data_IF_168701725732
#
_entry.id   IF_168701725732
#
_cell.length_a   1.000
_cell.length_b   1.000
_cell.length_c   1.000
_cell.angle_alpha   90.00
_cell.angle_beta   90.00
_cell.angle_gamma   90.00
#
_symmetry.space_group_name_H-M   'P 1'
#
loop_
_entity.id
_entity.type
_entity.pdbx_description
1 polymer ?
#
# COMPACT_ATOMS: atom_id res chain seq x y z
N UNK A 1 7.96 -23.85 16.19
CA UNK A 1 7.77 -23.01 15.63
C UNK A 1 7.86 -22.05 17.00
N UNK A 2 8.75 -20.58 16.53
CA UNK A 2 8.74 -19.91 17.58
C UNK A 2 7.34 -18.71 17.66
N UNK A 3 6.95 -18.00 18.90
CA UNK A 3 5.93 -17.02 18.99
C UNK A 3 6.10 -15.93 17.91
N UNK A 4 5.61 -15.27 17.16
CA UNK A 4 5.81 -14.02 16.32
C UNK A 4 4.94 -13.09 16.71
N UNK A 5 5.13 -11.57 17.43
CA UNK A 5 4.33 -10.72 17.69
C UNK A 5 4.76 -9.47 16.49
N UNK A 6 4.02 -8.85 16.53
CA UNK A 6 3.78 -7.40 15.91
C UNK A 6 4.13 -6.66 17.50
N UNK A 7 5.36 -6.07 17.73
CA UNK A 7 5.83 -4.81 18.12
C UNK A 7 5.67 -3.18 18.48
N UNK A 8 5.13 -3.03 17.14
CA UNK A 8 4.64 -1.64 16.79
C UNK A 8 4.10 -1.72 15.41
N UNK A 9 3.45 -0.67 15.04
CA UNK A 9 2.92 -0.48 13.93
C UNK A 9 2.55 1.18 13.63
N UNK A 10 2.75 1.94 12.13
CA UNK A 10 3.11 2.94 11.97
C UNK A 10 2.74 2.72 10.26
N UNK A 11 1.61 4.19 10.03
CA UNK A 11 1.41 4.46 8.10
C UNK A 11 1.59 5.76 8.25
N UNK A 12 1.51 6.02 6.75
CA UNK A 12 1.18 7.35 6.19
C UNK A 12 -0.41 7.87 6.39
N UNK A 13 -0.89 9.05 6.30
CA UNK A 13 -1.97 9.18 5.55
C UNK A 13 -2.19 8.32 4.45
N UNK A 14 -3.13 7.92 3.84
CA UNK A 14 -3.79 7.63 2.64
C UNK A 14 -3.94 8.68 1.65
N UNK A 15 -3.05 8.81 0.83
CA UNK A 15 -3.20 10.25 -0.40
C UNK A 15 -4.21 9.47 -1.61
N UNK A 16 -5.02 10.28 -1.83
CA UNK A 16 -5.12 10.22 -3.49
C UNK A 16 -4.76 10.51 -4.51
N UNK A 17 -4.90 9.89 -5.82
CA UNK A 17 -4.28 9.83 -7.03
C UNK A 17 -4.29 11.81 -6.88
N UNK A 18 -3.30 12.07 -7.44
CA UNK A 18 -2.59 13.55 -7.62
C UNK A 18 -3.10 14.33 -6.56
N UNK A 19 -3.04 13.46 -5.28
CA UNK A 19 -3.87 14.28 -3.79
C UNK A 19 -2.19 14.83 -3.34
N UNK A 20 -2.29 15.32 -2.11
CA UNK A 20 -1.11 15.67 -1.48
C UNK A 20 0.48 14.96 -1.17
N UNK A 21 0.00 13.87 -1.60
CA UNK A 21 1.42 12.56 -1.50
C UNK A 21 1.88 12.45 -2.51
N UNK A 22 0.99 13.00 -4.02
CA UNK A 22 1.61 13.06 -5.20
C UNK A 22 3.24 13.53 -5.85
N UNK A 23 3.53 14.80 -4.57
CA UNK A 23 4.40 15.44 -4.73
C UNK A 23 6.06 14.45 -4.07
N UNK A 24 5.53 13.74 -3.05
CA UNK A 24 6.36 13.28 -2.54
C UNK A 24 6.77 11.50 -3.50
N UNK A 25 8.52 11.40 -3.76
CA UNK A 25 9.01 10.42 -4.48
C UNK A 25 8.35 9.04 -3.85
N UNK A 26 8.33 7.95 -3.95
CA UNK A 26 7.73 6.26 -3.72
C UNK A 26 9.12 5.96 -2.48
N UNK A 27 9.86 6.18 -3.06
CA UNK A 27 11.31 5.71 -2.05
C UNK A 27 11.32 6.75 -0.54
N UNK A 28 11.13 8.00 -0.68
CA UNK A 28 10.64 8.46 0.15
C UNK A 28 9.60 8.54 1.00
N UNK A 29 8.49 8.27 0.60
CA UNK A 29 7.37 8.17 1.33
C UNK A 29 7.01 6.75 2.08
N UNK A 30 8.54 5.70 1.58
CA UNK A 30 8.40 4.49 2.16
C UNK A 30 9.55 4.32 3.21
N UNK A 31 10.08 5.25 3.15
CA UNK A 31 11.24 5.81 4.54
C UNK A 31 10.46 5.72 5.64
N UNK A 32 9.26 7.07 5.23
CA UNK A 32 8.71 7.93 6.37
C UNK A 32 8.04 6.97 7.94
N UNK A 33 7.43 6.11 7.40
CA UNK A 33 6.79 4.83 8.49
C UNK A 33 8.20 4.12 9.47
N UNK A 34 9.23 3.87 8.88
CA UNK A 34 10.33 3.46 9.05
C UNK A 34 11.29 4.60 10.08
N UNK A 35 11.11 5.67 9.50
CA UNK A 35 11.53 6.62 9.84
C UNK A 35 10.91 7.46 11.21
N UNK A 36 9.79 7.30 11.47
CA UNK A 36 8.65 7.11 12.28
C UNK A 36 9.01 6.58 13.38
N UNK A 37 9.10 5.02 13.17
CA UNK A 37 9.39 3.75 14.16
C UNK A 37 10.90 4.19 14.78
N UNK A 38 11.80 4.60 14.06
CA UNK A 38 12.79 4.80 14.80
C UNK A 38 12.37 5.71 15.85
N UNK A 39 12.01 6.86 15.36
CA UNK A 39 11.82 8.00 16.44
C UNK A 39 10.64 7.77 17.60
N UNK A 40 9.77 6.75 17.60
CA UNK A 40 8.92 6.42 18.57
C UNK A 40 9.50 5.82 19.50
N UNK A 41 10.51 4.88 18.81
CA UNK A 41 11.58 3.79 19.89
C UNK A 41 13.06 4.49 20.07
N UNK A 42 13.33 5.39 20.56
CA UNK A 42 14.67 5.69 20.33
C UNK A 42 15.78 5.04 21.37
N UNK A 43 15.12 4.03 22.34
CA UNK A 43 15.89 2.70 23.11
C UNK A 43 16.28 1.60 22.48
N UNK A 44 15.76 1.28 21.31
CA UNK A 44 15.78 0.11 20.52
C UNK A 44 16.88 0.58 19.17
N UNK A 45 17.96 -0.61 20.02
CA UNK A 45 19.07 -1.24 19.37
C UNK A 45 18.28 -1.56 17.39
N UNK A 46 18.06 -0.12 16.02
CA UNK A 46 18.13 -0.70 15.03
C UNK A 46 18.80 -1.35 14.02
N UNK A 47 20.30 -1.26 14.65
CA UNK A 47 21.19 -2.07 14.03
C UNK A 47 21.15 -3.47 14.45
N UNK A 48 20.13 -4.39 15.39
CA UNK A 48 20.01 -5.29 14.89
C UNK A 48 18.66 -6.01 14.46
N UNK A 49 18.10 -5.22 13.25
CA UNK A 49 17.04 -5.48 12.47
C UNK A 49 17.98 -6.70 10.98
N UNK A 50 17.45 -7.40 11.64
CA UNK A 50 17.58 -8.68 10.62
C UNK A 50 17.26 -8.49 9.21
N UNK A 51 16.12 -7.61 8.50
CA UNK A 51 15.77 -7.34 7.39
C UNK A 51 14.55 -6.50 7.54
N UNK A 52 14.67 -5.60 6.15
CA UNK A 52 13.16 -4.73 6.45
C UNK A 52 12.94 -5.75 4.61
N UNK A 53 11.59 -6.16 5.07
CA UNK A 53 10.54 -6.36 3.83
C UNK A 53 9.31 -5.69 3.55
N UNK A 54 9.28 -5.28 1.98
CA UNK A 54 8.57 -3.71 1.54
C UNK A 54 7.45 -4.63 0.60
N UNK A 55 6.01 -4.70 0.64
CA UNK A 55 5.50 -5.23 -0.29
C UNK A 55 5.37 -4.06 -1.11
N UNK A 56 5.57 -4.00 -2.70
CA UNK A 56 5.12 -2.82 -3.86
C UNK A 56 4.79 -3.69 -4.62
N UNK A 57 3.52 -2.89 -5.63
CA UNK A 57 2.94 -3.85 -6.59
C UNK A 57 3.53 -3.35 -8.22
N UNK A 58 3.90 -1.66 -8.32
CA UNK A 58 4.25 -1.36 -9.39
C UNK A 58 5.98 -0.78 -8.97
N UNK A 59 6.82 -1.35 -9.51
CA UNK A 59 8.19 -1.27 -9.37
C UNK A 59 8.57 -0.96 -11.01
N UNK A 60 8.02 0.34 -11.66
CA UNK A 60 8.33 1.08 -12.79
C UNK A 60 9.14 2.07 -12.97
N UNK A 61 8.65 2.72 -11.94
CA UNK A 61 9.43 4.15 -11.78
C UNK A 61 10.43 4.22 -10.64
N UNK A 62 10.19 5.25 -9.93
CA UNK A 62 11.12 5.25 -8.43
C UNK A 62 11.21 4.28 -7.77
N UNK A 63 10.41 3.45 -7.48
CA UNK A 63 10.15 2.47 -6.47
C UNK A 63 11.02 0.80 -7.58
N UNK A 64 11.70 0.97 -8.26
CA UNK A 64 12.32 0.05 -8.79
C UNK A 64 13.64 -0.48 -8.18
N UNK A 65 14.55 -1.15 -8.92
CA UNK A 65 15.60 -1.80 -8.04
C UNK A 65 15.44 -1.64 -6.51
N UNK A 66 14.56 -2.64 -5.94
CA UNK A 66 14.17 -3.09 -4.77
C UNK A 66 13.89 -1.74 -3.78
N UNK A 67 12.76 -1.19 -4.17
CA UNK A 67 12.46 0.28 -2.82
C UNK A 67 12.92 -0.10 -1.79
N UNK A 68 12.51 -1.75 -1.23
CA UNK A 68 12.66 -1.43 0.49
C UNK A 68 14.25 -1.06 1.10
N UNK A 69 15.30 -1.50 -0.14
CA UNK A 69 16.53 -1.17 0.12
C UNK A 69 16.79 0.27 0.23
N UNK A 70 16.14 1.10 -0.92
CA UNK A 70 16.38 2.33 -0.86
C UNK A 70 15.45 3.63 0.45
N UNK A 71 14.24 2.64 0.94
CA UNK A 71 13.60 3.24 1.77
C UNK A 71 14.31 2.86 3.40
N UNK A 72 15.04 1.66 3.41
CA UNK A 72 15.93 1.04 4.51
C UNK A 72 16.74 2.19 4.40
N UNK A 73 17.89 2.82 3.90
CA UNK A 73 19.02 3.94 3.96
C UNK A 73 18.26 5.08 3.70
N UNK A 74 17.73 5.49 3.04
CA UNK A 74 16.67 6.84 3.79
C UNK A 74 16.31 7.23 4.80
N UNK A 75 15.84 6.10 5.32
CA UNK A 75 15.28 6.10 6.65
C UNK A 75 16.68 6.52 7.84
N UNK A 76 17.53 5.76 7.73
CA UNK A 76 18.84 6.18 8.42
C UNK A 76 18.90 4.90 9.16
N UNK A 77 18.65 3.96 8.50
CA UNK A 77 18.90 2.44 9.05
C UNK A 77 20.09 2.15 8.75
N UNK A 78 21.29 1.56 9.74
CA UNK A 78 22.67 1.23 8.96
C UNK A 78 22.47 0.36 8.39
N UNK A 79 23.53 0.89 7.56
CA UNK A 79 24.16 0.17 5.90
C UNK A 79 23.88 -1.68 5.52
N UNK A 80 24.10 -2.29 7.06
CA UNK A 80 24.30 -3.72 7.18
C UNK A 80 23.33 -4.00 7.19
N UNK A 81 21.69 -3.59 7.17
CA UNK A 81 20.46 -4.31 7.57
C UNK A 81 20.42 -4.65 6.22
N UNK A 82 20.02 -5.54 5.68
CA UNK A 82 19.60 -6.24 4.35
C UNK A 82 17.95 -5.40 4.12
N UNK A 83 17.48 -5.79 2.95
CA UNK A 83 16.35 -5.44 2.62
C UNK A 83 15.90 -6.26 1.56
N UNK A 84 14.41 -6.25 1.20
CA UNK A 84 13.72 -7.08 -0.02
C UNK A 84 12.26 -6.54 -0.17
N UNK A 85 12.31 -6.20 -1.67
CA UNK A 85 10.93 -6.45 -2.06
C UNK A 85 10.09 -7.38 -2.60
N UNK A 86 9.02 -7.42 -2.33
CA UNK A 86 8.15 -8.67 -2.64
C UNK A 86 7.01 -7.86 -3.12
N UNK A 87 6.53 -8.78 -4.25
CA UNK A 87 4.97 -8.17 -4.84
C UNK A 87 4.14 -9.12 -4.88
N UNK A 88 3.17 -8.99 -4.42
CA UNK A 88 2.57 -10.27 -4.93
C UNK A 88 0.09 -9.36 -4.65
N UNK A 89 0.53 -8.24 -5.59
CA UNK A 89 -0.09 -7.40 -6.22
C UNK A 89 -0.92 -6.26 -4.61
N UNK A 90 -1.91 -6.42 -4.92
CA UNK A 90 -2.88 -5.58 -3.60
C UNK A 90 -2.59 -6.08 -2.08
N UNK A 91 -1.82 -7.92 -1.81
CA UNK A 91 -1.74 -8.47 -1.30
C UNK A 91 -0.07 -8.26 -0.52
N UNK A 92 0.74 -7.50 -1.53
CA UNK A 92 2.43 -7.83 -1.46
C UNK A 92 2.64 -6.79 -0.11
N UNK A 93 2.12 -6.05 1.13
CA UNK A 93 2.23 -5.88 1.89
C UNK A 93 2.01 -6.90 3.31
N UNK A 94 0.29 -7.65 3.05
CA UNK A 94 0.37 -9.09 4.22
C UNK A 94 1.39 -10.06 3.32
N UNK A 95 1.98 -9.78 2.48
CA UNK A 95 2.74 -10.93 2.17
C UNK A 95 4.41 -10.56 2.72
N UNK A 96 4.62 -9.57 2.65
CA UNK A 96 5.60 -8.93 3.39
C UNK A 96 5.45 -9.44 4.77
N UNK A 97 4.82 -9.03 5.66
CA UNK A 97 4.54 -9.37 7.01
C UNK A 97 4.45 -11.04 7.05
N UNK A 98 4.02 -11.71 6.35
CA UNK A 98 3.68 -13.07 6.75
C UNK A 98 5.06 -13.95 5.97
N UNK A 99 6.13 -13.06 5.04
CA UNK A 99 7.09 -13.41 5.18
C UNK A 99 8.27 -13.25 5.96
N UNK A 100 8.15 -12.42 6.94
CA UNK A 100 8.76 -12.29 7.96
C UNK A 100 8.17 -12.83 9.05
N UNK A 101 7.20 -12.74 9.53
CA UNK A 101 6.52 -14.00 10.68
C UNK A 101 7.05 -15.69 10.20
N UNK A 102 7.67 -15.64 8.97
CA UNK A 102 8.05 -17.16 8.56
C UNK A 102 9.54 -16.98 8.69
N UNK A 103 9.82 -16.19 8.34
CA UNK A 103 11.60 -15.99 9.03
C UNK A 103 11.50 -16.11 10.19
N UNK A 104 11.08 -15.31 11.06
CA UNK A 104 11.06 -15.40 12.69
C UNK A 104 10.68 -16.81 13.34
N UNK A 105 9.48 -17.44 12.97
CA UNK A 105 8.90 -18.76 13.20
C UNK A 105 9.46 -19.92 12.92
N UNK A 106 10.58 -19.61 11.76
CA UNK A 106 11.55 -20.52 11.34
C UNK A 106 12.69 -20.55 11.78
N UNK A 107 13.35 -19.53 13.02
CA UNK A 107 14.22 -19.36 13.34
C UNK A 107 15.60 -18.43 13.03
N UNK A 108 15.52 -18.04 11.29
CA UNK A 108 16.05 -17.10 10.52
C UNK A 108 16.44 -15.78 10.70
N UNK A 109 15.63 -15.04 11.55
CA UNK A 109 15.38 -13.64 12.05
C UNK A 109 14.85 -14.09 13.73
N UNK A 110 15.00 -12.84 14.24
CA UNK A 110 14.28 -12.54 15.72
C UNK A 110 13.84 -11.10 15.62
N UNK A 111 14.34 -10.34 14.67
CA UNK A 111 13.75 -8.75 14.99
C UNK A 111 13.75 -8.10 13.28
N UNK A 112 12.52 -8.11 12.83
CA UNK A 112 12.59 -7.96 11.06
C UNK A 112 11.21 -6.64 11.03
N UNK A 113 11.50 -5.33 10.12
CA UNK A 113 10.95 -4.87 9.70
C UNK A 113 10.15 -5.11 8.42
N UNK A 114 8.11 -5.38 8.41
CA UNK A 114 7.90 -5.45 7.34
C UNK A 114 6.46 -4.47 6.93
N UNK A 115 6.11 -4.10 6.05
CA UNK A 115 5.27 -3.08 5.56
C UNK A 115 5.18 -2.90 4.24
N UNK A 116 4.82 -2.20 3.46
CA UNK A 116 4.74 -1.77 1.72
C UNK A 116 4.39 -0.09 1.79
N UNK A 117 4.84 0.02 0.09
CA UNK A 117 4.70 1.11 -0.37
C UNK A 117 4.28 1.21 -1.70
N UNK A 118 2.70 2.27 -1.97
CA UNK A 118 2.17 2.59 -3.43
C UNK A 118 2.23 4.15 -3.86
N UNK A 119 2.97 3.89 -4.72
CA UNK A 119 2.76 5.32 -5.15
C UNK A 119 2.33 5.53 -6.66
N UNK A 120 0.86 5.76 -6.30
CA UNK A 120 0.09 5.08 -7.71
C UNK A 120 -0.28 6.69 -8.13
N UNK A 121 0.24 7.76 -8.08
CA UNK A 121 0.24 9.37 -8.63
C UNK A 121 1.46 9.14 -9.48
N UNK A 122 2.81 8.58 -8.86
CA UNK A 122 3.99 8.68 -9.44
C UNK A 122 4.41 7.63 -10.26
N UNK A 123 3.31 6.18 -10.48
CA UNK A 123 3.53 5.43 -11.29
C UNK A 123 4.00 5.90 -13.07
N UNK A 124 5.05 5.77 -13.62
CA UNK A 124 5.15 6.12 -14.97
C UNK A 124 4.51 5.79 -15.86
N UNK A 125 4.53 6.26 -17.12
CA UNK A 125 4.18 6.25 -18.32
C UNK A 125 5.44 5.32 -18.88
N UNK A 126 5.32 3.59 -19.58
CA UNK A 126 6.12 2.97 -19.99
C UNK A 126 6.05 2.59 -21.25
N UNK A 127 7.27 2.61 -22.02
CA UNK A 127 7.58 2.36 -22.80
C UNK A 127 7.95 1.02 -23.60
N UNK A 128 7.50 -0.13 -24.50
CA UNK A 128 7.96 -1.36 -24.50
C UNK A 128 8.93 -0.64 -25.71
N UNK A 129 10.43 -1.66 -25.98
CA UNK A 129 11.32 -1.07 -26.95
C UNK A 129 10.56 -2.15 -28.49
N UNK A 130 11.07 -1.15 -29.58
CA UNK A 130 10.42 -1.76 -30.31
C UNK A 130 11.28 -3.27 -31.26
N UNK A 131 9.98 -3.49 -31.71
CA UNK A 131 10.58 -4.98 -31.72
C UNK A 131 11.29 -5.20 -32.99
N UNK A 132 10.53 -4.36 -34.30
CA UNK A 132 11.39 -4.28 -35.16
C UNK A 132 12.12 -2.88 -35.54
N UNK A 133 13.35 -3.20 -36.56
CA UNK A 133 13.97 -1.94 -37.17
C UNK A 133 13.07 -0.93 -37.94
N UNK A 134 13.44 0.00 -38.02
CA UNK A 134 12.37 1.17 -38.36
C UNK A 134 10.96 1.04 -38.20
N UNK A 135 10.48 0.83 -37.18
CA UNK A 135 9.06 1.26 -36.44
C UNK A 135 8.70 2.38 -36.50
N UNK A 136 7.57 2.52 -37.12
CA UNK A 136 6.63 3.52 -37.26
C UNK A 136 6.00 3.95 -36.20
N UNK A 137 5.54 3.07 -35.31
CA UNK A 137 4.85 3.31 -34.34
C UNK A 137 5.10 2.51 -32.84
N UNK A 138 5.02 3.46 -31.71
CA UNK A 138 5.31 2.86 -30.32
C UNK A 138 4.29 3.40 -29.62
N UNK A 139 4.13 2.42 -28.40
CA UNK A 139 3.04 2.35 -27.61
C UNK A 139 3.55 3.00 -26.12
N UNK A 140 2.88 3.51 -25.51
CA UNK A 140 2.90 4.55 -24.62
C UNK A 140 1.62 3.59 -23.73
N UNK A 141 2.05 3.30 -22.19
CA UNK A 141 1.38 2.64 -21.41
C UNK A 141 1.23 3.54 -20.40
N UNK A 142 0.15 3.80 -19.58
CA UNK A 142 0.16 3.74 -18.17
C UNK A 142 0.10 2.80 -17.46
N UNK A 143 1.49 2.90 -16.02
CA UNK A 143 1.24 2.13 -15.65
C UNK A 143 0.69 2.06 -14.64
N UNK A 144 0.09 3.36 -14.15
CA UNK A 144 -1.13 3.58 -12.77
C UNK A 144 -2.47 2.47 -12.69
N UNK A 145 -3.10 1.77 -13.70
CA UNK A 145 -3.78 1.00 -13.58
C UNK A 145 -3.52 -0.56 -13.65
N UNK A 146 -2.11 -1.04 -13.86
CA UNK A 146 -1.36 -1.89 -13.60
C UNK A 146 -1.15 -2.84 -14.93
N UNK A 147 -2.01 -2.94 -15.93
CA UNK A 147 -2.13 -3.93 -16.73
C UNK A 147 -1.32 -2.90 -18.11
N UNK A 148 0.20 -3.44 -18.49
CA UNK A 148 1.13 -3.31 -19.43
C UNK A 148 1.76 -4.07 -20.07
N UNK A 149 2.07 -3.78 -20.75
CA UNK A 149 3.16 -4.88 -21.56
C UNK A 149 2.97 -6.17 -21.61
N UNK A 150 1.16 -6.32 -22.32
CA UNK A 150 0.78 -7.84 -21.88
C UNK A 150 0.92 -8.67 -22.59
N UNK A 151 1.69 -9.80 -21.99
CA UNK A 151 1.38 -11.28 -22.74
C UNK A 151 0.58 -11.47 -23.45
N UNK A 152 0.18 -11.54 -24.49
CA UNK A 152 -1.11 -12.22 -25.26
C UNK A 152 -1.41 -13.88 -25.34
N UNK A 153 -0.57 -14.52 -24.53
CA UNK A 153 -1.24 -15.67 -23.92
C UNK A 153 -1.52 -15.98 -22.93
N UNK A 154 -1.24 -15.10 -21.59
CA UNK A 154 -2.04 -14.18 -20.73
C UNK A 154 -3.39 -13.78 -20.44
N UNK A 155 -3.45 -12.64 -21.97
CA UNK A 155 -4.59 -12.35 -22.01
C UNK A 155 -5.77 -12.93 -22.78
N UNK A 156 -5.40 -14.23 -23.43
CA UNK A 156 -6.05 -15.06 -24.27
C UNK A 156 -6.72 -15.90 -23.26
N UNK A 157 -6.06 -16.96 -22.21
CA UNK A 157 -6.44 -17.94 -21.23
C UNK A 157 -6.98 -17.23 -20.08
N UNK A 158 -6.59 -15.58 -19.35
CA UNK A 158 -7.14 -15.65 -18.50
C UNK A 158 -8.22 -14.00 -18.53
N UNK A 159 -7.33 -13.51 -19.26
CA UNK A 159 -8.14 -12.24 -19.46
C UNK A 159 -7.13 -10.98 -18.82
N UNK A 160 -7.50 -9.89 -19.00
CA UNK A 160 -7.22 -8.70 -18.52
C UNK A 160 -7.52 -7.57 -18.11
N UNK A 161 -8.65 -7.80 -17.46
CA UNK A 161 -9.72 -6.91 -17.20
C UNK A 161 -9.38 -6.05 -15.64
N UNK A 162 -9.92 -4.70 -16.09
CA UNK A 162 -9.51 -4.26 -14.91
C UNK A 162 -10.53 -4.16 -13.43
N UNK A 163 -9.83 -3.92 -12.49
CA UNK A 163 -10.51 -3.76 -11.35
C UNK A 163 -12.05 -3.66 -11.32
N UNK A 164 -12.12 -2.44 -11.94
CA UNK A 164 -13.80 -2.00 -11.94
C UNK A 164 -14.49 -3.04 -12.92
N UNK A 165 -13.86 -3.61 -14.02
CA UNK A 165 -14.51 -4.46 -14.94
C UNK A 165 -14.69 -5.91 -14.05
N UNK A 166 -13.32 -6.35 -13.28
CA UNK A 166 -13.95 -7.20 -12.48
C UNK A 166 -15.01 -7.33 -11.88
N UNK A 167 -15.45 -5.84 -11.01
CA UNK A 167 -16.33 -5.56 -10.03
C UNK A 167 -17.63 -6.06 -10.36
N UNK A 168 -17.80 -5.84 -11.42
CA UNK A 168 -18.88 -5.14 -12.33
C UNK A 168 -19.33 -7.24 -12.96
N UNK A 169 -18.39 -7.85 -13.15
CA UNK A 169 -18.44 -9.25 -13.49
C UNK A 169 -18.97 -9.83 -12.59
N UNK A 170 -18.14 -10.08 -11.15
CA UNK A 170 -18.76 -10.61 -10.11
C UNK A 170 -20.32 -10.30 -9.84
N UNK A 171 -20.82 -8.26 -9.58
CA UNK A 171 -21.89 -8.02 -9.21
C UNK A 171 -22.96 -8.64 -10.35
N UNK A 172 -22.86 -8.77 -11.29
CA UNK A 172 -23.75 -9.47 -12.11
C UNK A 172 -23.87 -10.81 -12.23
N UNK A 173 -23.00 -11.75 -12.20
CA UNK A 173 -22.17 -13.04 -11.42
C UNK A 173 -23.23 -13.31 -10.23
N UNK A 174 -22.81 -12.49 -9.78
CA UNK A 174 -24.09 -12.35 -8.16
C UNK A 174 -25.23 -11.73 -7.82
N UNK A 175 -26.13 -11.02 -8.88
CA UNK A 175 -27.07 -10.20 -8.61
C UNK A 175 -26.77 -8.97 -7.60
N UNK A 176 -25.67 -8.74 -7.38
CA UNK A 176 -25.49 -7.68 -6.20
C UNK A 176 -25.79 -6.66 -6.91
N UNK A 177 -27.14 -5.70 -6.29
CA UNK A 177 -27.85 -4.11 -7.54
C UNK A 177 -26.99 -3.44 -7.24
N UNK A 178 -27.12 -2.51 -7.82
CA UNK A 178 -26.70 -0.88 -7.35
C UNK A 178 -26.48 -0.55 -6.24
N UNK A 179 -28.17 -0.75 -5.38
CA UNK A 179 -28.28 0.20 -3.90
C UNK A 179 -27.69 -0.78 -3.06
N UNK A 180 -27.47 -2.40 -3.22
CA UNK A 180 -26.75 -2.78 -2.62
C UNK A 180 -25.40 -2.03 -2.18
N UNK A 181 -24.57 -1.87 -3.47
CA UNK A 181 -23.07 -1.54 -3.31
C UNK A 181 -22.95 -0.24 -2.94
N UNK A 182 -24.50 0.57 -3.22
CA UNK A 182 -24.23 1.97 -2.44
C UNK A 182 -23.77 2.03 -1.05
N UNK A 183 -25.08 1.31 -0.29
CA UNK A 183 -25.42 1.18 0.72
C UNK A 183 -24.23 0.65 1.17
N UNK A 184 -23.50 -0.13 1.13
CA UNK A 184 -21.98 -0.57 1.80
C UNK A 184 -21.50 0.50 1.53
N UNK A 185 -20.94 1.19 0.47
CA UNK A 185 -20.06 2.19 0.66
C UNK A 185 -20.19 2.96 1.75
N UNK A 186 -21.56 3.56 1.68
CA UNK A 186 -22.00 4.64 2.64
C UNK A 186 -21.80 3.99 3.33
N UNK A 187 -22.07 3.21 4.24
CA UNK A 187 -21.35 2.35 5.72
C UNK A 187 -20.00 2.43 5.57
N UNK A 188 -19.20 1.81 4.73
CA UNK A 188 -18.13 2.28 5.00
C UNK A 188 -17.27 3.33 5.30
N UNK A 189 -18.18 4.59 4.16
CA UNK A 189 -17.60 6.15 5.08
C UNK A 189 -17.73 6.31 6.48
N UNK A 190 -19.09 6.01 6.20
CA UNK A 190 -19.45 6.24 7.88
C UNK A 190 -19.20 5.89 9.08
N UNK A 191 -18.14 4.70 8.85
CA UNK A 191 -17.51 4.10 9.90
C UNK A 191 -15.81 4.48 9.60
N UNK A 192 -15.48 4.94 8.47
CA UNK A 192 -14.52 5.66 8.38
C UNK A 192 -14.27 7.36 9.50
N UNK A 193 -15.13 7.44 9.14
CA UNK A 193 -15.86 9.32 9.74
C UNK A 193 -16.01 8.71 11.28
N UNK A 194 -16.63 7.61 11.52
CA UNK A 194 -16.61 7.81 13.49
C UNK A 194 -15.41 7.59 14.14
N UNK A 195 -14.38 6.39 12.88
CA UNK A 195 -12.75 5.52 13.56
C UNK A 195 -11.87 7.22 13.60
N UNK A 196 -12.21 7.87 12.78
CA UNK A 196 -11.64 9.25 12.75
C UNK A 196 -12.10 10.40 13.98
N UNK A 197 -13.43 10.53 13.98
CA UNK A 197 -13.93 11.12 15.10
C UNK A 197 -13.84 11.01 16.82
N UNK A 198 -13.19 9.15 16.68
CA UNK A 198 -12.84 8.79 17.57
C UNK A 198 -11.83 9.01 18.04
N UNK A 199 -10.81 9.54 17.02
CA UNK A 199 -8.92 9.19 17.45
C UNK A 199 -8.33 8.19 17.08
N UNK A 200 -8.86 7.29 16.54
CA UNK A 200 -8.65 5.94 16.15
C UNK A 200 -7.82 5.74 15.34
N UNK A 201 -7.55 6.79 14.12
CA UNK A 201 -6.66 6.51 12.80
C UNK A 201 -5.79 7.33 13.09
N UNK A 202 -5.58 8.63 13.84
CA UNK A 202 -4.77 9.34 14.87
C UNK A 202 -3.30 8.53 15.12
N UNK A 203 -3.98 7.36 15.75
CA UNK A 203 -3.14 6.86 16.75
C UNK A 203 -1.92 5.90 15.51
N UNK A 204 -2.33 5.27 14.66
CA UNK A 204 -1.63 4.59 13.78
C UNK A 204 -1.07 5.55 12.25
N UNK A 205 -1.48 7.09 12.38
CA UNK A 205 -0.90 7.79 11.24
C UNK A 205 0.22 8.58 11.49
N UNK A 206 1.54 8.35 11.03
CA UNK A 206 2.67 9.62 11.09
C UNK A 206 2.59 10.60 9.96
N UNK A 207 2.68 11.72 10.65
CA UNK A 207 2.68 12.79 9.34
C UNK A 207 3.68 13.02 8.83
N UNK A 208 3.86 13.15 7.23
CA UNK A 208 4.38 13.59 6.47
C UNK A 208 4.39 14.37 5.93
N UNK A 209 5.67 15.60 6.26
CA UNK A 209 6.70 16.13 5.86
C UNK A 209 6.69 16.38 4.05
N UNK A 210 5.70 17.73 3.41
CA UNK A 210 6.43 17.50 2.45
C UNK A 210 6.72 19.03 1.76
N UNK A 211 8.02 19.29 1.30
CA UNK A 211 8.73 20.81 0.78
C UNK A 211 8.25 20.95 -0.76
N UNK A 212 7.73 22.22 -0.75
CA UNK A 212 7.19 22.54 -2.47
C UNK A 212 7.50 24.02 -2.41
N UNK A 213 8.70 24.28 -2.89
CA UNK A 213 9.00 25.59 -3.86
C UNK A 213 9.22 26.60 -2.23
N UNK A 214 9.64 25.97 -1.36
CA UNK A 214 10.06 26.72 -0.13
C UNK A 214 8.68 27.08 1.14
N UNK A 215 7.59 26.38 0.71
CA UNK A 215 6.50 26.36 1.82
C UNK A 215 6.52 24.53 2.02
N UNK A 216 6.04 24.34 3.37
CA UNK A 216 6.43 23.18 3.84
C UNK A 216 5.03 22.31 4.24
N UNK A 217 4.58 21.72 3.75
CA UNK A 217 3.01 21.19 3.97
C UNK A 217 2.99 19.69 5.04
N UNK A 218 2.35 19.77 5.96
CA UNK A 218 2.04 18.75 6.62
C UNK A 218 0.98 17.64 6.23
N UNK A 219 1.08 17.03 5.76
CA UNK A 219 0.08 15.88 5.83
C UNK A 219 -0.05 14.84 6.90
N UNK A 220 -1.23 14.87 7.21
CA UNK A 220 -0.93 14.29 9.07
C UNK A 220 -2.88 13.11 8.92
N UNK A 221 -3.85 13.45 7.12
CA UNK A 221 -5.27 12.70 7.34
C UNK A 221 -5.13 12.42 6.16
N UNK A 222 -5.75 10.87 5.85
CA UNK A 222 -6.20 10.32 5.09
C UNK A 222 -7.28 11.25 3.99
N UNK A 223 -6.91 11.69 2.64
CA UNK A 223 -7.28 12.05 1.68
C UNK A 223 -8.55 11.35 1.00
N UNK A 224 -8.89 10.38 0.90
CA UNK A 224 -10.37 9.81 0.62
C UNK A 224 -11.87 9.74 1.34
N UNK A 225 -11.42 10.12 2.26
CA UNK A 225 -12.90 9.82 2.86
C UNK A 225 -14.00 10.77 2.96
N UNK A 226 -15.28 10.49 2.70
CA UNK A 226 -16.41 11.17 2.19
C UNK A 226 -17.05 11.11 3.02
N UNK A 227 -16.86 12.21 4.46
CA UNK A 227 -17.63 11.91 5.56
C UNK A 227 -19.19 12.05 5.52
N UNK A 228 -19.27 12.92 4.84
CA UNK A 228 -20.98 13.82 4.37
C UNK A 228 -21.37 13.36 3.26
N UNK A 229 -21.27 12.11 2.62
CA UNK A 229 -21.55 11.54 1.32
C UNK A 229 -22.85 11.11 2.42
N UNK A 230 -23.79 11.31 0.76
CA UNK A 230 -25.30 10.49 1.40
C UNK A 230 -25.43 9.42 0.49
N UNK A 231 -27.10 8.81 0.72
CA UNK A 231 -27.15 7.76 -0.47
C UNK A 231 -27.59 8.33 -2.06
N UNK A 232 -28.63 9.29 -1.77
CA UNK A 232 -28.64 10.25 -2.62
C UNK A 232 -27.46 10.55 -3.53
N UNK A 233 -26.65 11.23 -2.94
CA UNK A 233 -25.51 11.94 -4.01
C UNK A 233 -24.71 10.55 -4.29
N UNK A 234 -24.73 9.59 -4.14
CA UNK A 234 -24.00 8.05 -4.58
C UNK A 234 -24.81 7.81 -5.60
N UNK A 235 -26.41 7.33 -5.75
CA UNK A 235 -26.86 6.85 -6.36
C UNK A 235 -27.26 7.80 -7.31
N UNK A 236 -26.76 9.12 -7.96
CA UNK A 236 -26.59 10.10 -9.05
C UNK A 236 -25.51 9.65 -9.61
N UNK A 237 -24.56 9.24 -9.10
CA UNK A 237 -23.15 9.00 -10.12
C UNK A 237 -23.24 7.72 -10.81
N UNK A 238 -22.36 8.19 -11.95
CA UNK A 238 -22.87 7.51 -13.36
C UNK A 238 -21.79 6.50 -13.37
N UNK A 239 -22.04 5.42 -14.03
CA UNK A 239 -21.54 4.20 -14.34
C UNK A 239 -19.90 4.46 -14.98
N UNK A 240 -18.85 3.82 -14.40
CA UNK A 240 -17.81 3.82 -15.27
C UNK A 240 -17.62 2.86 -16.49
N UNK A 241 -18.39 2.05 -16.61
CA UNK A 241 -17.84 0.76 -17.90
C UNK A 241 -19.53 1.25 -18.91
N UNK A 242 -19.76 2.43 -18.90
CA UNK A 242 -21.30 2.26 -19.80
C UNK A 242 -22.35 2.01 -18.59
N UNK A 243 -23.51 2.59 -19.96
CA UNK A 243 -25.16 2.60 -19.03
C UNK A 243 -25.33 1.07 -18.64
N UNK A 244 -24.79 -0.20 -18.48
CA UNK A 244 -25.90 -1.53 -18.28
C UNK A 244 -24.81 -1.62 -16.70
N UNK A 245 -23.51 -1.25 -16.32
CA UNK A 245 -22.69 -0.94 -15.01
C UNK A 245 -23.38 -0.48 -14.11
N UNK A 246 -23.20 -1.54 -13.18
CA UNK A 246 -23.70 -0.71 -11.34
C UNK A 246 -22.55 0.00 -10.73
N UNK A 247 -21.05 -0.36 -11.69
CA UNK A 247 -19.77 0.20 -10.86
C UNK A 247 -19.61 2.06 -11.18
N UNK A 248 -19.58 2.26 -9.74
CA UNK A 248 -19.49 4.57 -10.32
C UNK A 248 -18.36 4.68 -9.05
N UNK A 249 -18.06 6.15 -9.14
CA UNK A 249 -16.48 6.22 -8.75
C UNK A 249 -17.22 6.76 -6.64
N UNK A 250 -18.12 6.51 -6.60
CA UNK A 250 -18.73 6.15 -5.18
C UNK A 250 -18.50 4.92 -4.41
N UNK A 251 -18.86 3.65 -5.48
CA UNK A 251 -18.19 2.49 -4.81
C UNK A 251 -17.51 1.46 -5.51
N UNK A 252 -16.40 2.24 -6.53
CA UNK A 252 -15.25 1.61 -6.03
C UNK A 252 -14.11 2.15 -5.48
N UNK A 253 -13.14 1.30 -5.38
CA UNK A 253 -11.58 2.00 -4.70
C UNK A 253 -11.04 2.81 -5.35
N UNK A 254 -10.40 4.00 -4.59
CA UNK A 254 -9.68 5.15 -5.06
C UNK A 254 -8.38 4.19 -5.67
N UNK A 255 -7.68 5.25 -6.57
CA UNK A 255 -6.65 4.98 -6.63
C UNK A 255 -5.74 5.97 -5.38
N UNK A 256 -4.63 5.09 -4.91
CA UNK A 256 -3.90 6.19 -3.49
C UNK A 256 -2.86 5.88 -3.34
N UNK A 257 -1.99 7.11 -2.94
CA UNK A 257 -0.54 6.47 -1.78
C UNK A 257 -0.34 6.83 -0.82
N UNK A 258 0.77 5.55 -0.55
CA UNK A 258 0.86 5.67 0.86
C UNK A 258 1.55 4.29 1.38
N UNK A 259 2.09 4.59 2.49
CA UNK A 259 3.36 3.61 3.17
C UNK A 259 2.99 2.87 4.64
N UNK A 260 3.47 1.82 4.74
CA UNK A 260 3.50 1.61 5.93
C UNK A 260 4.25 0.79 6.54
N UNK A 261 5.11 0.34 8.25
CA UNK A 261 6.05 -0.50 8.69
C UNK A 261 5.08 -0.93 9.83
N UNK A 262 5.23 -2.36 9.98
CA UNK A 262 5.54 -3.03 11.49
C UNK A 262 7.28 -3.50 11.97
N UNK A 263 7.05 -3.40 12.99
CA UNK A 263 8.00 -4.48 13.66
C UNK A 263 7.56 -5.33 14.16
N UNK A 264 8.02 -6.53 13.70
CA UNK A 264 7.76 -8.00 13.65
C UNK A 264 9.31 -8.15 15.40
N UNK A 265 8.69 -9.30 16.16
CA UNK A 265 10.02 -9.42 17.13
C UNK A 265 9.25 -11.28 16.89
N UNK A 266 10.31 -11.85 17.78
CA UNK A 266 10.51 -12.65 18.31
C UNK A 266 9.93 -12.31 19.94
N UNK A 267 9.49 -13.52 20.67
CA UNK A 267 9.62 -13.30 22.42
C UNK A 267 11.36 -12.73 22.88
N UNK A 268 12.29 -12.92 22.34
CA UNK A 268 13.29 -13.03 22.71
C UNK A 268 13.88 -11.50 22.60
N UNK A 269 14.09 -11.21 21.20
CA UNK A 269 14.08 -9.97 20.70
C UNK A 269 12.88 -9.21 21.47
N UNK A 270 11.45 -8.92 21.73
CA UNK A 270 10.78 -7.93 22.61
C UNK A 270 11.46 -7.63 23.93
N UNK A 271 11.70 -8.96 24.38
CA UNK A 271 12.47 -9.16 25.74
C UNK A 271 13.83 -7.94 25.76
N UNK A 272 14.55 -8.40 24.66
CA UNK A 272 15.78 -7.77 24.54
C UNK A 272 15.92 -5.82 24.16
N UNK A 273 14.88 -5.78 23.62
CA UNK A 273 14.44 -4.71 23.19
C UNK A 273 13.54 -4.04 23.93
N UNK A 274 13.11 -4.28 25.02
CA UNK A 274 11.77 -4.38 25.94
C UNK A 274 10.45 -3.38 25.75
N UNK A 275 9.94 -4.21 24.30
CA UNK A 275 9.11 -3.80 23.39
C UNK A 275 7.93 -4.95 24.03
N UNK A 276 6.63 -3.73 24.44
CA UNK A 276 5.54 -4.75 24.38
C UNK A 276 4.55 -5.09 23.25
N UNK A 277 4.01 -6.69 23.31
CA UNK A 277 3.57 -6.88 22.41
C UNK A 277 2.50 -6.28 21.67
N UNK A 278 1.60 -5.87 20.86
CA UNK A 278 0.24 -5.42 20.12
C UNK A 278 -0.61 -6.27 20.01
N UNK A 279 0.05 -7.16 19.47
CA UNK A 279 -0.60 -8.55 19.02
C UNK A 279 0.43 -9.60 18.31
N UNK A 280 -0.11 -11.30 18.21
CA UNK A 280 0.19 -12.46 17.86
C UNK A 280 0.00 -12.65 16.54
N UNK A 281 0.77 -13.18 15.77
CA UNK A 281 0.13 -14.11 14.35
C UNK A 281 -0.04 -14.97 14.89
N UNK A 282 -1.09 -15.38 14.12
CA UNK A 282 -1.70 -16.78 14.46
C UNK A 282 -1.27 -17.57 13.11
N UNK A 283 -1.59 -17.20 12.08
CA UNK A 283 -1.51 -17.71 10.81
C UNK A 283 -1.26 -17.04 9.78
N UNK A 284 -0.76 -17.73 8.60
CA UNK A 284 -0.88 -16.60 7.31
C UNK A 284 -1.03 -17.07 5.89
N UNK A 285 -2.02 -16.77 5.02
CA UNK A 285 -2.63 -17.43 3.83
C UNK A 285 -2.62 -16.77 2.76
N UNK A 286 -1.99 -17.48 1.51
CA UNK A 286 -2.23 -17.09 0.43
C UNK A 286 -2.93 -17.58 -0.25
#
# INVERSE_FOLDING_TARGET
MVDVFIAAATRTPFGRYGGRLAALRCDDLAAAPITSLMARYPTVDWGAVDEVVLGCANQAGEDNRNVARMATLLSGLPETVPAVTVNRLCASGLEAIGQAARAIAGGDAEFVIAGGVESMSRAPFVMPKAEGAFTREQKLEDSTLGWHCINPVMQSRYGVDSMTQTADNLARERGITRDCQDAYALRSQQRTARARAEGWLAEEITAVQISNGGDSIIVNEDEHPRPKITLEQLAKLKPLLGTDSTITAGNASGINDGACALLLASAAALNTHRLQPLARIISAAA
#
